data_IF_757034081537
#
_entry.id   IF_757034081537
#
_cell.length_a   1.000
_cell.length_b   1.000
_cell.length_c   1.000
_cell.angle_alpha   90.00
_cell.angle_beta   90.00
_cell.angle_gamma   90.00
#
_symmetry.space_group_name_H-M   'P 1'
#
loop_
_entity.id
_entity.type
_entity.pdbx_description
1 polymer ?
#
# COMPACT_ATOMS: atom_id res chain seq x y z
N UNK A 1 -5.81 -10.70 5.32
CA UNK A 1 -5.54 -10.53 6.50
C UNK A 1 -6.44 -11.55 7.86
N UNK A 2 -5.46 -12.07 8.84
CA UNK A 2 -6.62 -12.29 9.79
C UNK A 2 -6.41 -11.45 10.88
N UNK A 3 -7.90 -11.24 11.65
CA UNK A 3 -8.01 -10.41 12.73
C UNK A 3 -8.23 -11.02 13.99
N UNK A 4 -8.26 -10.82 14.97
CA UNK A 4 -7.85 -11.34 16.27
C UNK A 4 -8.81 -10.71 17.73
N UNK A 5 -9.62 -11.51 18.40
CA UNK A 5 -10.60 -11.43 19.33
C UNK A 5 -9.91 -10.46 20.33
N UNK A 6 -9.82 -9.12 20.60
CA UNK A 6 -9.17 -8.44 21.49
C UNK A 6 -9.73 -8.96 23.26
N UNK A 7 -10.83 -9.01 23.34
CA UNK A 7 -11.18 -10.02 24.33
C UNK A 7 -10.52 -11.27 24.97
N UNK A 8 -10.68 -11.78 23.86
CA UNK A 8 -10.27 -13.55 24.41
C UNK A 8 -8.74 -13.65 23.03
N UNK A 9 -8.27 -12.87 22.26
CA UNK A 9 -7.52 -13.53 21.69
C UNK A 9 -7.49 -14.71 20.39
N UNK A 10 -8.58 -15.16 20.07
CA UNK A 10 -9.48 -16.12 19.46
C UNK A 10 -9.58 -15.47 18.34
N UNK A 11 -9.76 -16.05 16.99
CA UNK A 11 -9.67 -15.90 15.70
C UNK A 11 -11.02 -15.03 15.25
N UNK A 12 -10.99 -14.09 15.09
CA UNK A 12 -12.75 -13.26 14.26
C UNK A 12 -12.58 -13.69 12.96
N UNK A 13 -14.13 -13.61 12.12
CA UNK A 13 -14.20 -13.50 10.98
C UNK A 13 -14.75 -11.57 10.77
N UNK A 14 -14.81 -11.52 9.18
CA UNK A 14 -15.32 -10.51 8.67
C UNK A 14 -16.23 -10.51 8.73
N UNK A 15 -17.43 -10.11 9.05
CA UNK A 15 -18.70 -10.25 8.66
C UNK A 15 -19.46 -9.41 7.58
N UNK A 16 -19.26 -8.30 7.21
CA UNK A 16 -19.28 -7.05 6.28
C UNK A 16 -18.43 -6.00 6.72
N UNK A 17 -18.14 -5.39 5.49
CA UNK A 17 -17.25 -3.80 5.33
C UNK A 17 -18.09 -2.80 4.44
N UNK A 18 -17.70 -1.36 5.14
CA UNK A 18 -18.39 -0.62 4.81
C UNK A 18 -17.37 0.59 4.25
N UNK A 19 -17.00 0.60 3.23
CA UNK A 19 -16.35 1.35 2.34
C UNK A 19 -16.69 2.90 2.58
N UNK A 20 -15.57 3.63 3.36
CA UNK A 20 -16.07 5.28 3.71
C UNK A 20 -15.10 6.13 2.38
N UNK A 21 -13.97 5.90 2.15
CA UNK A 21 -13.44 5.97 1.33
C UNK A 21 -12.33 5.10 0.88
N UNK A 22 -11.53 4.91 -0.43
CA UNK A 22 -10.37 4.40 -0.84
C UNK A 22 -9.02 4.10 -0.17
N UNK A 23 -9.02 4.87 1.03
CA UNK A 23 -8.09 5.07 2.19
C UNK A 23 -8.61 4.36 3.34
N UNK A 24 -10.23 4.26 3.36
CA UNK A 24 -10.90 3.99 4.94
C UNK A 24 -11.65 3.37 4.27
N UNK A 25 -11.39 1.89 5.35
CA UNK A 25 -13.19 1.02 5.84
C UNK A 25 -13.25 0.47 7.10
N UNK A 26 -14.40 0.66 7.26
CA UNK A 26 -14.87 -0.45 8.96
C UNK A 26 -15.30 -1.44 8.69
N UNK A 27 -14.60 -2.51 9.01
CA UNK A 27 -14.15 -4.26 9.05
C UNK A 27 -15.51 -4.27 10.58
N UNK A 28 -16.72 -4.86 10.17
CA UNK A 28 -17.75 -5.60 11.32
C UNK A 28 -16.97 -6.72 11.54
N UNK A 29 -16.81 -7.31 12.48
CA UNK A 29 -15.67 -9.01 12.75
C UNK A 29 -17.12 -9.22 13.85
N UNK A 30 -16.77 -10.82 13.92
CA UNK A 30 -17.50 -11.35 15.15
C UNK A 30 -16.33 -12.36 15.55
N UNK A 31 -16.14 -12.78 16.67
CA UNK A 31 -15.45 -14.27 17.16
C UNK A 31 -16.08 -15.29 16.93
N UNK A 32 -15.06 -16.03 16.44
CA UNK A 32 -15.26 -17.75 16.29
C UNK A 32 -15.09 -18.23 17.29
N UNK A 33 -14.94 -18.19 18.14
CA UNK A 33 -15.03 -18.97 19.71
C UNK A 33 -16.79 -18.80 19.41
N UNK A 34 -17.55 -19.61 19.98
CA UNK A 34 -18.94 -19.46 21.00
C UNK A 34 -18.72 -18.94 22.19
N UNK A 35 -18.48 -19.08 22.98
CA UNK A 35 -18.46 -19.01 24.15
C UNK A 35 -18.28 -17.32 24.47
N UNK A 36 -17.04 -17.12 23.58
CA UNK A 36 -16.76 -15.31 24.04
C UNK A 36 -18.05 -15.08 22.91
N UNK A 37 -18.28 -14.78 21.51
CA UNK A 37 -19.38 -14.06 20.81
C UNK A 37 -19.03 -12.80 20.63
N UNK A 38 -18.08 -11.85 21.23
CA UNK A 38 -17.63 -10.91 20.94
C UNK A 38 -18.00 -10.39 19.54
N UNK A 39 -18.64 -9.50 19.03
CA UNK A 39 -18.56 -8.45 18.19
C UNK A 39 -17.84 -7.32 18.20
N UNK A 40 -17.32 -6.30 17.18
CA UNK A 40 -16.71 -5.26 17.24
C UNK A 40 -16.53 -4.76 15.40
N UNK A 41 -16.16 -3.88 15.67
CA UNK A 41 -16.02 -3.31 14.21
C UNK A 41 -14.32 -2.49 14.45
N UNK A 42 -13.36 -2.83 13.11
CA UNK A 42 -12.22 -2.38 13.41
C UNK A 42 -11.95 -1.65 12.05
N UNK A 43 -11.51 -0.41 12.02
CA UNK A 43 -10.60 0.96 11.54
C UNK A 43 -9.40 0.00 10.18
N UNK A 44 -9.46 0.16 9.03
CA UNK A 44 -8.63 -0.30 8.37
C UNK A 44 -8.63 1.01 7.58
N UNK A 45 -7.15 1.76 7.92
CA UNK A 45 -6.43 2.57 6.75
C UNK A 45 -5.50 2.75 6.20
N UNK A 46 -5.16 3.35 5.61
CA UNK A 46 -3.83 3.77 4.43
C UNK A 46 -3.54 4.73 5.10
N UNK A 47 -1.85 3.93 5.90
CA UNK A 47 -1.40 5.02 7.07
C UNK A 47 -0.17 6.10 6.08
N UNK A 48 0.49 5.26 5.29
CA UNK A 48 1.54 6.08 4.32
C UNK A 48 1.84 4.85 3.19
N UNK A 49 2.73 5.57 2.64
CA UNK A 49 3.62 4.64 1.25
C UNK A 49 5.31 4.26 1.82
N UNK A 50 5.14 3.70 2.04
CA UNK A 50 6.87 2.71 2.32
C UNK A 50 7.66 3.06 0.94
N UNK A 51 7.34 2.36 -0.52
CA UNK A 51 7.44 2.81 -0.97
C UNK A 51 6.62 3.03 -2.54
N UNK A 52 6.77 4.03 -3.10
CA UNK A 52 5.87 4.45 -4.53
C UNK A 52 5.20 3.55 -5.20
N UNK A 53 4.61 3.02 -5.72
CA UNK A 53 3.83 2.26 -6.72
C UNK A 53 5.11 2.36 -8.11
N UNK A 54 5.35 1.40 -8.94
CA UNK A 54 6.15 1.45 -10.45
C UNK A 54 5.72 2.23 -10.99
N UNK A 55 4.28 2.33 -10.78
CA UNK A 55 3.59 3.32 -12.07
C UNK A 55 4.32 4.86 -11.56
N UNK A 56 4.41 5.14 -10.05
CA UNK A 56 4.47 6.70 -9.41
C UNK A 56 6.19 6.95 -9.76
N UNK A 57 6.87 5.38 -9.92
CA UNK A 57 8.37 5.43 -9.80
C UNK A 57 8.38 6.40 -10.96
N UNK A 58 8.11 5.32 -12.92
CA UNK A 58 8.07 5.95 -13.78
C UNK A 58 7.54 7.70 -14.39
N UNK A 59 6.78 8.14 -13.48
CA UNK A 59 6.41 9.56 -13.60
C UNK A 59 7.39 10.03 -13.10
N UNK A 60 8.05 9.60 -11.55
CA UNK A 60 8.82 10.68 -10.58
C UNK A 60 10.55 10.68 -11.55
N UNK A 61 10.78 9.48 -12.16
CA UNK A 61 11.91 9.27 -13.62
C UNK A 61 11.88 10.34 -14.40
N UNK A 62 10.91 10.35 -15.15
CA UNK A 62 10.85 11.51 -16.11
C UNK A 62 10.51 12.81 -15.76
N UNK A 63 9.79 12.93 -14.36
CA UNK A 63 10.01 14.35 -14.09
C UNK A 63 11.20 14.86 -13.45
N UNK A 64 12.43 14.05 -12.71
CA UNK A 64 13.47 13.80 -12.41
C UNK A 64 14.59 14.46 -13.84
N UNK A 65 14.32 13.61 -14.64
CA UNK A 65 14.79 13.63 -16.15
C UNK A 65 14.81 14.71 -16.54
N UNK A 66 13.46 15.26 -17.09
CA UNK A 66 13.19 16.82 -17.41
C UNK A 66 13.74 17.87 -16.11
N UNK A 67 13.87 17.99 -15.25
CA UNK A 67 14.79 19.03 -14.61
C UNK A 67 15.72 18.72 -14.85
N UNK A 68 16.62 18.25 -15.22
CA UNK A 68 17.92 18.15 -15.84
C UNK A 68 18.36 19.25 -16.46
N UNK A 69 19.27 19.66 -16.01
CA UNK A 69 19.77 21.05 -17.64
C UNK A 69 20.66 19.72 -18.57
N UNK A 70 20.05 20.30 -19.86
CA UNK A 70 20.30 19.28 -20.84
C UNK A 70 21.98 18.76 -21.17
N UNK A 71 22.91 19.04 -20.47
CA UNK A 71 23.68 18.55 -20.70
C UNK A 71 24.59 17.67 -20.08
N UNK A 72 23.69 17.46 -18.74
CA UNK A 72 23.41 16.32 -18.14
C UNK A 72 22.46 15.16 -18.35
N UNK A 73 21.55 15.39 -19.26
CA UNK A 73 20.63 14.70 -19.37
C UNK A 73 21.16 13.86 -20.86
N UNK A 74 22.23 14.63 -21.62
CA UNK A 74 22.98 13.82 -22.71
C UNK A 74 23.84 13.31 -21.99
N UNK A 75 24.50 13.52 -20.78
CA UNK A 75 25.41 12.63 -20.37
C UNK A 75 24.69 11.09 -20.06
N UNK A 76 23.97 11.45 -19.07
CA UNK A 76 22.88 9.90 -18.66
C UNK A 76 22.71 9.11 -20.01
N UNK A 77 21.83 9.97 -21.10
CA UNK A 77 22.21 8.90 -22.14
C UNK A 77 22.82 8.35 -22.76
N UNK A 78 24.07 9.03 -23.04
CA UNK A 78 25.51 8.47 -23.51
C UNK A 78 25.61 7.29 -22.28
N UNK A 79 25.80 7.50 -20.85
CA UNK A 79 25.85 6.28 -20.18
C UNK A 79 25.10 4.77 -20.30
N UNK A 80 23.82 5.84 -20.79
CA UNK A 80 22.59 4.17 -20.73
C UNK A 80 22.80 3.72 -21.98
N UNK A 81 23.35 4.08 -23.32
CA UNK A 81 23.60 3.27 -24.43
C UNK A 81 25.31 2.51 -24.25
N UNK A 82 25.97 2.91 -23.30
CA UNK A 82 27.38 2.36 -23.25
C UNK A 82 26.95 0.73 -22.59
N UNK A 83 25.97 0.87 -21.65
CA UNK A 83 25.23 -0.39 -20.60
C UNK A 83 24.79 -1.49 -21.85
N UNK A 84 24.51 -1.06 -22.64
CA UNK A 84 23.12 -1.36 -23.66
C UNK A 84 24.49 -2.23 -24.77
N UNK A 85 25.52 -2.66 -24.63
CA UNK A 85 26.49 -2.97 -25.43
C UNK A 85 27.61 -3.87 -25.05
N UNK A 86 27.44 -4.72 -23.65
CA UNK A 86 27.61 -5.70 -22.68
C UNK A 86 26.77 -6.59 -22.79
#
# INVERSE_FOLDING_TARGET
MRIYCTTCGHKGRISSREEVTRAYVKLYCQCLDAKCGHTWVANLMFSHTLRPSGQQLDVMLFDRLRDLTPDKQKELFEQLGRQAVA
#
